data_IF_468735992892
#
_entry.id   IF_468735992892
#
_cell.length_a   1.000
_cell.length_b   1.000
_cell.length_c   1.000
_cell.angle_alpha   90.00
_cell.angle_beta   90.00
_cell.angle_gamma   90.00
#
_symmetry.space_group_name_H-M   'P 1'
#
loop_
_entity.id
_entity.type
_entity.pdbx_description
1 polymer ?
#
# COMPACT_ATOMS: atom_id res chain seq x y z
N UNK A 1 9.77 -1.60 2.42
CA UNK A 1 8.56 -2.28 2.81
C UNK A 1 7.59 -2.54 1.81
N UNK A 2 7.19 -1.48 0.59
CA UNK A 2 6.20 -1.72 -0.36
C UNK A 2 6.28 -3.25 -1.67
N UNK A 3 7.90 -3.31 -1.49
CA UNK A 3 8.23 -4.41 -2.02
C UNK A 3 7.85 -5.87 -1.79
N UNK A 4 7.81 -5.62 -0.12
CA UNK A 4 7.81 -6.91 0.70
C UNK A 4 5.98 -7.21 1.00
N UNK A 5 5.39 -6.37 0.57
CA UNK A 5 3.77 -6.71 0.50
C UNK A 5 3.86 -6.98 -0.94
N UNK A 6 4.24 -6.36 -1.73
CA UNK A 6 3.71 -7.25 -3.31
C UNK A 6 4.58 -8.73 -3.69
N UNK A 7 5.41 -8.79 -2.74
CA UNK A 7 5.85 -10.01 -3.15
C UNK A 7 5.11 -11.00 -2.36
N UNK A 8 4.49 -10.83 -1.51
CA UNK A 8 3.43 -11.60 -0.63
C UNK A 8 2.33 -11.74 -1.21
N UNK A 9 1.90 -10.71 -2.06
CA UNK A 9 0.73 -11.12 -2.93
C UNK A 9 1.08 -10.66 -4.39
N UNK A 10 1.12 -12.06 -5.15
CA UNK A 10 1.52 -11.81 -6.33
C UNK A 10 0.29 -12.01 -7.04
N UNK A 11 0.38 -11.22 -8.69
CA UNK A 11 -1.31 -11.55 -9.30
C UNK A 11 -0.66 -12.68 -9.55
N UNK A 12 -1.67 -13.61 -10.53
CA UNK A 12 -1.89 -14.68 -11.28
C UNK A 12 -1.97 -14.29 -12.21
N UNK A 13 -0.83 -15.02 -13.71
CA UNK A 13 -1.37 -14.32 -15.00
C UNK A 13 -0.76 -15.28 -15.67
N UNK A 14 -1.70 -15.98 -16.72
CA UNK A 14 -1.86 -17.34 -17.53
C UNK A 14 -0.78 -17.12 -18.43
N UNK A 15 -0.14 -16.18 -18.90
CA UNK A 15 0.78 -15.75 -19.76
C UNK A 15 1.87 -15.84 -19.64
N UNK A 16 2.87 -15.59 -17.97
CA UNK A 16 3.44 -15.72 -16.97
C UNK A 16 4.24 -17.38 -17.32
N UNK A 17 5.19 -17.51 -17.19
CA UNK A 17 6.03 -19.10 -17.41
C UNK A 17 5.56 -19.57 -15.69
N UNK A 18 5.84 -18.42 -14.72
CA UNK A 18 6.14 -18.82 -13.49
C UNK A 18 4.40 -19.20 -13.01
N UNK A 19 3.30 -18.86 -13.61
CA UNK A 19 1.60 -18.75 -13.45
C UNK A 19 1.65 -17.44 -12.69
N UNK A 20 2.67 -16.55 -12.60
CA UNK A 20 2.30 -15.38 -11.77
C UNK A 20 3.25 -14.10 -12.16
N UNK A 21 3.12 -13.28 -12.19
CA UNK A 21 3.67 -11.87 -13.05
C UNK A 21 3.10 -10.62 -11.85
N UNK A 22 4.18 -9.63 -11.01
CA UNK A 22 4.34 -8.87 -10.80
C UNK A 22 3.54 -8.78 -9.46
N UNK A 23 2.45 -7.96 -9.10
CA UNK A 23 1.48 -7.52 -8.00
C UNK A 23 0.48 -6.25 -8.66
N UNK A 24 -1.14 -6.71 -7.89
CA UNK A 24 -1.86 -5.38 -8.01
C UNK A 24 -1.59 -4.45 -6.71
N UNK A 25 -1.15 -5.09 -5.58
CA UNK A 25 -0.87 -4.04 -4.30
C UNK A 25 -0.24 -2.58 -4.98
N UNK A 26 -0.78 -1.49 -4.12
CA UNK A 26 -0.70 -0.37 -4.47
C UNK A 26 -0.20 0.29 -2.87
N UNK A 27 0.83 1.43 -2.98
CA UNK A 27 1.23 1.91 -2.19
C UNK A 27 0.36 3.39 -1.50
N UNK A 28 0.09 3.73 -0.97
CA UNK A 28 -0.67 4.97 -1.13
C UNK A 28 -0.35 6.18 0.11
N UNK A 29 0.85 7.13 -0.04
CA UNK A 29 1.20 8.06 0.87
C UNK A 29 0.38 9.29 1.01
N UNK A 30 -0.02 9.44 2.08
CA UNK A 30 -0.98 10.92 2.45
C UNK A 30 0.20 11.87 3.05
N UNK A 31 0.07 12.90 1.98
CA UNK A 31 1.14 14.19 2.43
C UNK A 31 0.93 15.33 2.27
N UNK A 32 1.37 15.97 2.75
CA UNK A 32 1.47 17.91 2.48
C UNK A 32 1.45 17.96 0.85
N UNK A 33 0.90 18.78 0.28
CA UNK A 33 0.93 19.28 -1.11
C UNK A 33 2.12 20.69 -0.53
N UNK A 34 2.56 21.36 -2.19
CA UNK A 34 3.15 22.77 -2.07
C UNK A 34 2.44 24.13 -1.40
N UNK A 35 0.84 23.71 -1.48
CA UNK A 35 0.31 24.32 -0.49
C UNK A 35 -0.11 24.28 0.71
N UNK A 36 0.56 23.36 1.16
CA UNK A 36 0.41 22.99 2.39
C UNK A 36 -1.67 22.24 2.83
N UNK A 37 -2.37 21.80 1.74
CA UNK A 37 -3.39 20.62 1.45
C UNK A 37 -2.92 19.28 2.06
N UNK A 38 -3.51 18.25 2.17
CA UNK A 38 -3.66 16.99 2.35
C UNK A 38 -3.88 16.71 0.34
N UNK A 39 -2.60 15.75 0.40
CA UNK A 39 -2.46 15.70 -1.08
C UNK A 39 -1.98 13.85 -0.45
N UNK A 40 -2.63 13.05 -1.89
CA UNK A 40 -2.42 11.40 -1.90
C UNK A 40 -1.85 11.21 -2.90
N UNK A 41 -0.53 10.56 -2.76
CA UNK A 41 0.35 10.05 -3.64
C UNK A 41 0.43 9.01 -3.90
N UNK A 42 -0.07 7.97 -5.06
CA UNK A 42 -0.04 6.80 -5.04
C UNK A 42 1.48 6.04 -5.99
N UNK A 43 1.65 5.25 -5.67
CA UNK A 43 2.78 4.41 -5.82
C UNK A 43 2.75 2.84 -5.92
N UNK A 44 3.67 1.99 -7.11
CA UNK A 44 3.89 0.65 -7.33
C UNK A 44 5.61 1.02 -7.22
N UNK A 45 5.70 -0.40 -6.90
CA UNK A 45 7.20 -0.92 -6.83
C UNK A 45 7.82 -1.47 -8.30
N UNK A 46 8.91 -1.14 -8.84
CA UNK A 46 9.01 -2.09 -9.99
C UNK A 46 9.09 -3.50 -9.72
N UNK A 47 8.98 -4.67 -10.82
CA UNK A 47 9.26 -5.73 -10.23
C UNK A 47 10.85 -5.85 -10.67
N UNK A 48 11.56 -5.52 -10.78
CA UNK A 48 12.78 -5.26 -10.60
C UNK A 48 12.95 -4.96 -9.10
N UNK A 49 12.72 -4.17 -8.37
CA UNK A 49 12.32 -3.84 -7.13
C UNK A 49 12.02 -4.93 -5.99
N UNK A 50 11.03 -5.45 -6.91
CA UNK A 50 10.66 -6.76 -6.24
C UNK A 50 11.30 -7.77 -6.13
N UNK A 51 12.22 -8.29 -7.04
CA UNK A 51 12.82 -9.48 -7.14
C UNK A 51 14.23 -8.90 -6.65
N UNK A 52 14.90 -7.79 -6.47
CA UNK A 52 16.04 -7.41 -5.89
C UNK A 52 15.01 -7.73 -3.80
N UNK A 53 14.49 -6.97 -3.27
CA UNK A 53 14.00 -6.73 -1.99
C UNK A 53 13.74 -8.89 -2.15
N UNK A 54 13.24 -9.05 -2.29
CA UNK A 54 12.88 -10.54 -2.16
C UNK A 54 14.46 -11.50 -2.24
N UNK A 55 15.03 -11.43 -3.09
CA UNK A 55 16.71 -11.85 -2.94
C UNK A 55 17.46 -11.06 -1.88
N UNK A 56 16.60 -9.98 -1.23
CA UNK A 56 17.49 -9.06 -0.15
C UNK A 56 18.88 -8.43 -0.32
N UNK A 57 19.24 -8.11 -1.48
CA UNK A 57 20.10 -7.31 -2.00
C UNK A 57 19.97 -6.18 -2.05
N UNK A 58 18.57 -5.48 -1.97
CA UNK A 58 18.37 -4.43 -1.60
C UNK A 58 18.34 -3.50 -0.27
N UNK A 59 19.47 -2.25 0.18
CA UNK A 59 19.34 -1.80 1.69
C UNK A 59 19.16 -0.82 1.87
N UNK A 60 18.32 -0.22 2.24
CA UNK A 60 18.08 1.30 2.92
C UNK A 60 19.30 2.09 3.41
N UNK A 61 19.38 3.38 2.55
CA UNK A 61 20.85 4.06 3.27
C UNK A 61 21.04 4.52 4.92
N UNK A 62 21.15 5.26 5.77
CA UNK A 62 21.39 5.70 6.79
C UNK A 62 20.82 7.56 6.59
N UNK A 63 21.63 7.56 5.76
CA UNK A 63 22.24 9.82 5.37
C UNK A 63 21.03 9.72 4.36
N UNK A 64 20.33 9.48 3.41
CA UNK A 64 19.43 9.63 1.82
C UNK A 64 19.12 8.65 2.08
N UNK A 65 17.21 9.23 2.11
CA UNK A 65 16.41 7.97 1.93
C UNK A 65 16.30 7.89 0.88
N UNK A 66 16.42 9.10 -0.21
CA UNK A 66 16.14 8.41 -1.83
C UNK A 66 17.58 7.82 -2.55
N UNK A 67 18.18 6.83 -1.81
CA UNK A 67 19.42 6.24 -2.48
C UNK A 67 19.15 5.01 -1.46
N UNK A 68 19.31 3.95 -2.07
CA UNK A 68 19.67 2.51 -1.84
C UNK A 68 20.85 2.41 -1.99
N UNK A 69 21.38 1.58 -1.02
CA UNK A 69 22.59 0.57 -1.33
C UNK A 69 22.26 -0.75 -1.73
N UNK A 70 23.57 -1.38 -2.40
CA UNK A 70 23.62 -2.42 -3.27
C UNK A 70 24.53 -3.44 -2.39
N UNK A 71 23.99 -4.40 -1.74
CA UNK A 71 24.75 -5.21 -0.76
C UNK A 71 26.07 -5.76 -1.87
N UNK A 72 27.41 -5.73 -0.96
CA UNK A 72 28.38 -6.75 -1.63
C UNK A 72 28.14 -7.98 -1.71
N UNK A 73 28.81 -9.02 -2.68
CA UNK A 73 28.99 -10.64 -2.67
C UNK A 73 29.66 -10.61 -1.65
N UNK A 74 29.09 -11.69 -1.21
CA UNK A 74 29.27 -12.31 0.34
C UNK A 74 29.93 -13.91 -0.05
N UNK A 75 30.36 -15.19 0.74
CA UNK A 75 30.02 -16.36 0.57
C UNK A 75 28.68 -17.17 0.65
N UNK A 76 28.18 -16.64 1.31
CA UNK A 76 27.01 -17.05 1.30
C UNK A 76 26.03 -16.68 0.13
N UNK A 77 26.42 -15.70 -0.24
CA UNK A 77 25.16 -14.99 -1.09
C UNK A 77 26.04 -14.15 -2.53
N UNK A 78 25.69 -14.74 -3.32
CA UNK A 78 26.00 -13.76 -4.48
C UNK A 78 25.02 -13.11 -5.02
N UNK A 79 25.86 -11.26 -5.26
CA UNK A 79 25.01 -10.56 -5.44
C UNK A 79 25.36 -9.70 -6.63
N UNK A 80 24.81 -9.79 -7.79
CA UNK A 80 25.30 -8.98 -9.12
C UNK A 80 25.73 -7.92 -9.18
N UNK A 81 26.60 -7.41 -10.00
CA UNK A 81 26.74 -5.84 -10.28
C UNK A 81 25.75 -5.51 -11.56
N UNK A 82 24.71 -4.78 -10.75
CA UNK A 82 23.61 -3.87 -10.80
C UNK A 82 23.93 -2.78 -11.63
N UNK A 83 23.59 -2.08 -13.10
CA UNK A 83 23.53 -1.04 -13.79
C UNK A 83 22.10 -0.27 -13.70
N UNK A 84 22.55 1.02 -13.67
CA UNK A 84 21.20 1.66 -14.23
C UNK A 84 21.40 2.80 -15.22
N UNK A 85 20.21 2.78 -16.26
CA UNK A 85 20.43 4.10 -17.15
C UNK A 85 19.80 5.47 -17.08
N UNK A 86 21.47 6.32 -16.78
CA UNK A 86 20.83 7.98 -17.03
C UNK A 86 20.76 8.53 -17.94
N UNK A 87 20.01 9.44 -18.18
CA UNK A 87 20.21 10.66 -19.50
C UNK A 87 20.78 11.75 -19.12
N UNK A 88 21.98 11.84 -19.67
CA UNK A 88 22.77 13.15 -19.56
C UNK A 88 21.98 14.10 -20.08
N UNK A 89 22.90 15.21 -19.86
CA UNK A 89 22.24 16.73 -20.55
C UNK A 89 22.61 16.93 -21.95
N UNK A 90 22.56 15.97 -22.73
CA UNK A 90 22.46 15.67 -24.12
C UNK A 90 21.69 14.80 -24.76
N UNK A 91 20.84 14.49 -23.96
CA UNK A 91 19.92 13.13 -23.86
C UNK A 91 20.36 12.07 -24.27
N UNK A 92 21.97 11.51 -24.94
CA UNK A 92 22.50 10.35 -24.80
C UNK A 92 22.17 9.50 -23.72
N UNK A 93 21.97 8.17 -23.63
CA UNK A 93 21.84 6.87 -22.23
C UNK A 93 23.53 6.53 -21.67
N UNK A 94 23.66 7.17 -20.82
CA UNK A 94 24.78 6.78 -19.51
C UNK A 94 24.74 5.43 -18.94
N UNK A 95 24.77 4.47 -19.26
CA UNK A 95 25.37 3.17 -17.82
C UNK A 95 25.81 3.50 -16.79
N UNK A 96 25.36 3.95 -15.13
CA UNK A 96 26.04 4.07 -14.27
C UNK A 96 25.90 2.86 -13.26
N UNK A 97 27.13 2.59 -12.30
CA UNK A 97 27.00 1.63 -11.33
C UNK A 97 26.20 1.94 -10.62
N UNK A 98 25.48 1.12 -10.12
CA UNK A 98 23.93 1.56 -8.78
C UNK A 98 24.48 1.55 -7.53
N UNK A 99 25.59 1.95 -7.60
CA UNK A 99 26.19 1.77 -5.64
C UNK A 99 26.85 3.61 -5.27
N UNK A 100 26.02 4.29 -5.22
CA UNK A 100 24.14 4.10 -4.85
C UNK A 100 23.48 3.80 -6.00
N UNK A 101 22.27 3.48 -5.24
CA UNK A 101 21.27 3.15 -6.82
C UNK A 101 20.16 4.01 -6.25
N UNK A 102 19.70 5.21 -6.63
CA UNK A 102 18.84 6.36 -6.69
C UNK A 102 16.89 5.19 -6.53
N UNK A 103 16.61 5.73 -5.28
CA UNK A 103 15.19 4.41 -5.81
C UNK A 103 14.10 5.07 -6.52
N UNK A 104 14.27 6.06 -7.07
CA UNK A 104 13.41 6.91 -8.20
C UNK A 104 12.68 5.88 -9.40
N UNK A 105 14.38 5.07 -9.75
CA UNK A 105 14.67 4.25 -10.76
C UNK A 105 13.02 2.79 -10.30
N UNK A 106 12.73 2.33 -8.88
CA UNK A 106 12.54 1.49 -8.84
C UNK A 106 10.86 1.94 -8.21
N UNK A 107 10.32 3.02 -8.62
CA UNK A 107 9.10 3.53 -8.49
C UNK A 107 8.21 3.78 -9.80
N UNK A 108 7.23 3.34 -9.94
CA UNK A 108 6.15 3.60 -10.87
C UNK A 108 4.93 4.23 -10.21
N UNK A 109 4.48 5.53 -10.60
CA UNK A 109 3.62 6.44 -10.14
C UNK A 109 2.02 5.64 -10.50
N UNK A 110 1.63 5.97 -9.81
CA UNK A 110 -0.08 5.56 -9.90
C UNK A 110 -0.98 6.78 -9.74
N UNK A 111 -1.80 6.96 -10.55
CA UNK A 111 -2.89 8.13 -10.27
C UNK A 111 -4.07 7.61 -9.17
N UNK A 112 -4.05 8.94 -8.34
CA UNK A 112 -5.08 8.50 -7.56
C UNK A 112 -5.64 9.62 -7.62
N UNK A 113 -7.07 9.18 -7.35
CA UNK A 113 -8.51 10.67 -7.75
C UNK A 113 -9.39 9.88 -6.85
N UNK A 114 -10.33 10.52 -6.57
CA UNK A 114 -11.78 10.21 -6.27
C UNK A 114 -12.81 10.33 -7.44
N UNK A 115 -13.80 9.22 -7.24
CA UNK A 115 -14.89 9.59 -8.31
C UNK A 115 -15.64 11.17 -8.17
N UNK A 116 -16.03 11.06 -9.69
CA UNK A 116 -16.80 12.79 -9.40
C UNK A 116 -18.49 12.51 -8.73
N UNK A 117 -18.97 11.18 -9.20
CA UNK A 117 -20.23 10.97 -8.78
C UNK A 117 -19.42 9.95 -7.82
N UNK A 118 -19.95 9.83 -6.22
CA UNK A 118 -19.43 8.56 -5.26
C UNK A 118 -20.41 7.65 -5.27
N UNK A 119 -19.99 6.33 -5.70
CA UNK A 119 -20.81 5.11 -5.59
C UNK A 119 -20.10 4.73 -4.42
N UNK A 120 -20.38 4.24 -3.77
CA UNK A 120 -19.90 3.22 -2.13
C UNK A 120 -20.49 2.17 -2.09
N UNK A 121 -19.93 1.30 -2.00
CA UNK A 121 -20.14 -0.18 -1.13
C UNK A 121 -20.44 -0.12 0.12
N UNK A 122 -19.92 -0.10 0.69
CA UNK A 122 -20.41 0.68 2.26
C UNK A 122 -20.79 2.15 2.65
N UNK A 123 -22.01 2.16 2.92
CA UNK A 123 -22.44 3.24 2.67
C UNK A 123 -23.61 3.77 3.94
N UNK A 124 -22.72 4.38 4.90
CA UNK A 124 -23.13 4.95 6.48
C UNK A 124 -24.23 5.89 6.38
N UNK A 125 -25.46 5.42 6.72
CA UNK A 125 -26.94 5.95 6.35
C UNK A 125 -26.54 7.21 7.33
N UNK A 126 -27.27 9.00 6.57
CA UNK A 126 -27.38 9.63 6.71
C UNK A 126 -27.48 10.15 8.17
N UNK A 127 -27.03 10.52 9.20
CA UNK A 127 -27.34 10.98 10.23
C UNK A 127 -26.78 9.70 11.44
N UNK A 128 -26.50 8.43 10.96
CA UNK A 128 -25.87 7.66 11.50
C UNK A 128 -24.86 7.63 12.03
N UNK A 129 -24.07 7.17 13.29
CA UNK A 129 -22.53 7.27 13.79
C UNK A 129 -22.50 5.66 13.23
N UNK A 130 -21.38 5.63 12.38
CA UNK A 130 -20.58 4.41 12.41
C UNK A 130 -19.96 3.83 13.07
N UNK A 131 -19.93 2.64 13.35
CA UNK A 131 -19.34 1.60 13.80
C UNK A 131 -17.81 1.78 14.46
N UNK A 132 -17.26 1.53 15.46
CA UNK A 132 -16.10 1.80 15.91
C UNK A 132 -14.61 0.74 14.94
N UNK A 133 -13.92 1.73 14.62
CA UNK A 133 -12.99 0.99 13.86
C UNK A 133 -11.88 0.18 14.57
N UNK A 134 -11.44 -1.12 13.88
CA UNK A 134 -10.63 -1.86 14.76
C UNK A 134 -9.26 -1.08 14.81
N UNK A 135 -8.87 -1.84 16.04
CA UNK A 135 -7.51 -1.61 16.06
C UNK A 135 -7.26 -0.21 16.84
N UNK A 136 -7.87 0.76 17.29
CA UNK A 136 -8.02 2.08 18.05
C UNK A 136 -7.99 2.22 19.29
N UNK A 137 -7.26 2.00 19.76
CA UNK A 137 -7.15 1.86 21.46
C UNK A 137 -7.44 3.42 22.14
N UNK A 138 -8.38 3.79 21.55
CA UNK A 138 -9.00 5.33 22.39
C UNK A 138 -10.23 5.38 23.23
N UNK A 139 -10.25 6.14 24.38
CA UNK A 139 -11.85 5.90 24.38
C UNK A 139 -12.44 6.48 23.62
N UNK A 140 -13.63 5.70 23.34
CA UNK A 140 -14.59 6.04 22.58
C UNK A 140 -14.74 5.23 21.32
N UNK A 141 -13.15 4.51 20.73
CA UNK A 141 -13.35 3.88 19.80
C UNK A 141 -13.47 2.22 20.05
N UNK A 142 -13.33 1.93 21.00
CA UNK A 142 -12.97 0.40 21.83
C UNK A 142 -14.46 -0.49 20.91
N UNK A 143 -14.04 -1.37 20.38
CA UNK A 143 -15.37 -2.57 19.56
C UNK A 143 -15.85 -3.45 21.10
N UNK A 144 -16.90 -2.71 21.74
CA UNK A 144 -17.35 -3.39 23.16
C UNK A 144 -18.77 -4.09 22.62
N UNK A 145 -19.78 -5.08 23.20
CA UNK A 145 -20.94 -4.83 22.90
C UNK A 145 -21.61 -3.69 23.38
N UNK A 146 -21.53 -2.98 24.44
CA UNK A 146 -21.50 -1.77 24.47
C UNK A 146 -21.81 -0.64 23.42
N UNK A 147 -21.36 -0.52 22.78
CA UNK A 147 -20.77 -0.22 21.42
C UNK A 147 -21.75 -0.95 20.19
N UNK A 148 -21.81 -1.92 20.06
CA UNK A 148 -22.54 -2.78 19.84
C UNK A 148 -23.89 -2.65 19.60
N UNK A 149 -24.59 -2.90 21.08
CA UNK A 149 -25.63 -2.15 21.58
C UNK A 149 -25.99 -1.00 21.05
N UNK A 150 -24.99 -0.05 21.10
CA UNK A 150 -25.61 1.65 20.96
C UNK A 150 -25.15 1.87 19.26
N UNK A 151 -24.58 0.75 18.60
CA UNK A 151 -24.93 0.71 16.94
C UNK A 151 -25.97 0.37 16.73
N UNK A 152 -26.45 -0.75 17.08
CA UNK A 152 -27.96 -1.13 16.55
C UNK A 152 -28.87 -0.87 17.02
N UNK A 153 -29.50 -0.09 18.00
CA UNK A 153 -30.07 0.91 18.56
C UNK A 153 -30.66 2.02 18.02
N UNK A 154 -29.75 2.73 16.83
CA UNK A 154 -30.03 3.44 15.61
C UNK A 154 -30.71 2.75 14.72
N UNK A 155 -31.19 1.82 14.52
CA UNK A 155 -31.39 1.25 13.21
C UNK A 155 -32.87 0.55 13.88
N UNK A 156 -33.74 0.52 13.19
CA UNK A 156 -35.38 -0.50 13.14
C UNK A 156 -35.37 -1.65 12.59
N UNK A 157 -35.96 -2.23 12.84
CA UNK A 157 -36.10 -3.88 12.63
C UNK A 157 -35.83 -4.04 10.94
N UNK A 158 -36.77 -3.37 10.27
CA UNK A 158 -37.36 -2.57 8.96
C UNK A 158 -35.85 -1.99 8.22
N UNK A 159 -35.40 -1.82 9.08
CA UNK A 159 -33.60 -0.82 8.19
C UNK A 159 -32.25 -2.06 8.49
N UNK A 160 -32.70 -3.08 9.22
CA UNK A 160 -31.54 -4.13 9.08
C UNK A 160 -30.29 -3.96 8.13
N UNK A 161 -30.70 -4.20 6.85
CA UNK A 161 -29.88 -4.04 5.86
C UNK A 161 -28.81 -2.95 5.88
N UNK A 162 -29.35 -1.28 6.25
CA UNK A 162 -28.68 -0.45 6.39
C UNK A 162 -27.31 -0.70 7.40
N UNK A 163 -27.91 -1.16 8.67
CA UNK A 163 -27.03 -1.48 9.89
C UNK A 163 -25.50 -2.55 9.46
N UNK A 164 -26.02 -3.48 8.32
CA UNK A 164 -24.98 -4.26 7.78
C UNK A 164 -24.37 -3.77 6.37
N UNK A 165 -24.46 -2.40 6.22
CA UNK A 165 -23.90 -1.45 5.57
C UNK A 165 -22.44 -1.04 5.77
N UNK A 166 -21.95 -1.26 7.16
CA UNK A 166 -20.75 -1.18 7.51
C UNK A 166 -19.78 -2.53 7.29
N UNK A 167 -18.68 -2.07 7.01
CA UNK A 167 -17.61 -3.27 7.25
C UNK A 167 -16.79 -3.45 8.74
N UNK A 168 -16.61 -2.47 9.69
CA UNK A 168 -15.72 -2.46 10.50
C UNK A 168 -17.14 -3.40 11.48
N UNK A 169 -18.45 -2.94 11.25
CA UNK A 169 -19.37 -4.00 12.01
C UNK A 169 -19.34 -5.31 11.88
N UNK A 170 -19.02 -5.36 10.22
CA UNK A 170 -19.40 -6.95 9.51
C UNK A 170 -17.77 -7.68 9.94
N UNK A 171 -16.82 -7.28 10.40
CA UNK A 171 -15.77 -7.80 10.55
C UNK A 171 -15.54 -7.84 12.24
N UNK A 172 -16.29 -7.23 13.18
CA UNK A 172 -16.56 -7.13 14.46
C UNK A 172 -17.61 -8.47 14.50
N UNK A 173 -18.67 -8.53 13.96
CA UNK A 173 -19.93 -9.36 14.42
C UNK A 173 -18.59 -10.96 13.34
N UNK A 174 -18.51 -11.06 12.91
CA UNK A 174 -17.01 -12.57 11.96
C UNK A 174 -16.17 -12.95 13.01
N UNK A 175 -15.89 -11.76 13.74
CA UNK A 175 -14.76 -12.30 14.83
C UNK A 175 -15.74 -12.67 16.15
N UNK A 176 -16.70 -12.69 16.63
CA UNK A 176 -17.30 -12.69 18.34
C UNK A 176 -17.94 -13.75 17.44
N UNK A 177 -17.42 -15.39 17.70
CA UNK A 177 -17.75 -16.54 18.21
C UNK A 177 -17.85 -16.87 19.67
#
# INVERSE_FOLDING_TARGET
MAAHFQNKYPNPCSLSSSGTFGSKIVTVCCTGDKNNQIHMEGYQVSNQCMSMVRDDILIPTKDLPELAYIRESSEKKYVPDVFYKVKDEYGNEVTKIARPLPVEYLLVDVPCSHPRDAEYTFTPPEGIRGFPVENRLLDGHLQDFHALGRYLAQFTPTDALKAFSDFHFLLYIAQMD
#
